data_IF_657473572678
#
_entry.id   IF_657473572678
#
_cell.length_a   1.000
_cell.length_b   1.000
_cell.length_c   1.000
_cell.angle_alpha   90.00
_cell.angle_beta   90.00
_cell.angle_gamma   90.00
#
_symmetry.space_group_name_H-M   'P 1'
#
loop_
_entity.id
_entity.type
_entity.pdbx_description
1 polymer ?
#
# COMPACT_ATOMS: atom_id res chain seq x y z
N UNK A 1 -9.80 -12.23 -0.71
CA UNK A 1 -8.66 -11.41 0.11
C UNK A 1 -9.35 -10.41 1.27
N UNK A 2 -9.28 -9.94 2.32
CA UNK A 2 -9.74 -8.96 3.23
C UNK A 2 -8.72 -7.78 3.14
N UNK A 3 -8.51 -7.05 1.97
CA UNK A 3 -7.96 -6.12 2.07
C UNK A 3 -8.19 -4.95 3.26
N UNK A 4 -9.48 -4.75 3.61
CA UNK A 4 -10.02 -3.98 4.45
C UNK A 4 -9.01 -4.30 5.75
N UNK A 5 -8.91 -5.71 6.04
CA UNK A 5 -7.99 -6.27 7.33
C UNK A 5 -6.89 -5.68 7.48
N UNK A 6 -6.27 -5.84 6.25
CA UNK A 6 -4.83 -5.21 6.27
C UNK A 6 -4.58 -3.71 6.02
N UNK A 7 -5.41 -3.07 5.47
CA UNK A 7 -5.81 -1.53 6.02
C UNK A 7 -5.07 -1.14 7.16
N UNK A 8 -5.35 -2.03 8.65
CA UNK A 8 -4.44 -1.51 9.53
C UNK A 8 -2.72 -1.65 9.68
N UNK A 9 -2.65 -2.63 8.96
CA UNK A 9 -1.02 -2.92 8.75
C UNK A 9 -0.57 -2.15 7.84
N UNK A 10 -0.81 -2.01 6.41
CA UNK A 10 -1.01 -0.72 5.86
C UNK A 10 -0.69 0.40 6.42
N UNK A 11 -1.20 0.88 7.33
CA UNK A 11 -1.26 2.27 8.10
C UNK A 11 -0.03 2.29 8.93
N UNK A 12 0.27 1.05 9.18
CA UNK A 12 1.22 1.23 10.14
C UNK A 12 2.73 1.35 9.19
N UNK A 13 2.37 0.63 8.39
CA UNK A 13 3.68 0.38 6.99
C UNK A 13 4.09 1.82 7.26
N UNK A 14 3.10 2.24 6.23
CA UNK A 14 3.03 3.44 5.61
C UNK A 14 2.18 4.20 6.71
N UNK A 15 3.29 5.01 7.61
CA UNK A 15 2.28 6.04 8.65
C UNK A 15 1.57 7.27 8.20
N UNK A 16 2.30 7.93 6.72
CA UNK A 16 2.10 8.50 5.97
C UNK A 16 0.87 8.74 5.34
N UNK A 17 0.51 7.70 5.13
CA UNK A 17 -1.06 7.35 4.40
C UNK A 17 -2.13 7.16 5.46
N UNK A 18 -3.39 7.76 5.10
CA UNK A 18 -4.30 7.38 5.92
C UNK A 18 -5.35 6.32 5.63
N UNK A 19 -5.76 5.59 6.38
CA UNK A 19 -6.81 4.45 6.18
C UNK A 19 -7.97 4.78 4.86
N UNK A 20 -8.36 5.90 4.95
CA UNK A 20 -9.20 6.15 3.89
C UNK A 20 -8.50 6.39 2.68
N UNK A 21 -7.10 6.87 2.49
CA UNK A 21 -6.69 6.75 0.79
C UNK A 21 -6.57 4.81 0.54
N UNK A 22 -5.84 4.67 1.56
CA UNK A 22 -5.71 2.96 1.24
C UNK A 22 -6.95 2.30 0.65
N UNK A 23 -7.94 2.81 1.78
CA UNK A 23 -9.58 2.04 1.54
C UNK A 23 -9.76 2.46 0.01
N UNK A 24 -9.54 3.58 -0.70
CA UNK A 24 -9.90 4.24 -2.22
C UNK A 24 -8.71 3.06 -2.78
N UNK A 25 -7.84 2.43 -2.82
CA UNK A 25 -6.77 2.01 -3.29
C UNK A 25 -7.76 0.41 -3.71
N UNK A 26 -8.14 -0.04 -3.10
CA UNK A 26 -9.08 -1.45 -3.12
C UNK A 26 -8.16 -2.59 -3.36
N UNK A 27 -7.23 -2.15 -2.47
CA UNK A 27 -5.76 -3.38 -2.50
C UNK A 27 -5.54 -3.22 -4.02
N UNK A 28 -5.42 -2.60 -4.59
CA UNK A 28 -5.01 -2.96 -5.77
C UNK A 28 -3.23 -2.37 -5.90
N UNK A 29 -2.77 -2.92 -6.54
CA UNK A 29 -1.74 -2.84 -6.24
C UNK A 29 -0.61 -1.26 -7.09
N UNK A 30 -1.40 -1.16 -8.22
CA UNK A 30 -0.75 0.14 -8.77
C UNK A 30 -1.60 1.41 -8.14
N UNK A 31 -2.55 1.29 -7.80
CA UNK A 31 -3.24 2.43 -6.91
C UNK A 31 -2.32 2.96 -6.05
N UNK A 32 -2.03 1.20 -5.16
CA UNK A 32 -1.00 1.47 -3.52
C UNK A 32 0.39 2.40 -4.55
N UNK A 33 1.14 1.81 -5.58
CA UNK A 33 1.91 2.34 -5.68
C UNK A 33 2.21 3.86 -6.27
N UNK A 34 1.44 4.47 -7.09
CA UNK A 34 0.79 5.62 -7.23
C UNK A 34 0.59 6.96 -6.02
N UNK A 35 -0.25 5.95 -5.04
CA UNK A 35 -0.02 7.12 -3.48
C UNK A 35 1.35 6.86 -2.67
N UNK A 36 2.11 6.10 -2.66
CA UNK A 36 3.38 5.93 -2.49
C UNK A 36 4.24 6.87 -3.12
N UNK A 37 4.56 6.92 -4.65
CA UNK A 37 5.14 7.86 -5.20
C UNK A 37 4.59 9.21 -4.87
N UNK A 38 3.60 9.76 -4.27
CA UNK A 38 2.28 10.75 -4.22
C UNK A 38 3.10 11.28 -2.91
N UNK A 39 2.93 10.71 -1.84
CA UNK A 39 3.14 11.00 -0.82
C UNK A 39 4.44 10.79 0.08
N UNK A 40 5.74 9.91 -0.34
CA UNK A 40 6.80 9.72 -0.34
C UNK A 40 7.34 10.18 -1.00
N UNK A 41 7.06 10.57 -2.05
CA UNK A 41 7.85 11.33 -3.18
C UNK A 41 9.17 9.68 -3.85
N UNK A 42 8.43 8.87 -3.86
CA UNK A 42 9.48 7.46 -4.10
C UNK A 42 9.46 7.30 -5.50
N UNK A 43 10.18 6.42 -6.52
CA UNK A 43 10.57 5.97 -7.60
C UNK A 43 9.49 4.92 -7.78
N UNK A 44 9.40 4.72 -9.16
CA UNK A 44 8.13 3.61 -9.47
C UNK A 44 8.44 2.42 -9.07
N UNK A 45 9.77 1.80 -9.31
CA UNK A 45 10.13 0.77 -8.63
C UNK A 45 10.56 0.50 -7.23
N UNK A 46 10.28 1.22 -6.43
CA UNK A 46 10.46 1.62 -5.41
C UNK A 46 9.62 1.12 -4.25
N UNK A 47 8.53 1.92 -4.79
CA UNK A 47 6.58 1.90 -4.95
C UNK A 47 6.36 0.26 -5.36
N UNK A 48 6.39 0.03 -5.99
CA UNK A 48 6.16 -1.06 -6.75
C UNK A 48 6.68 -2.58 -6.01
N UNK A 49 8.04 -2.20 -5.73
CA UNK A 49 8.92 -3.64 -4.69
C UNK A 49 7.89 -3.14 -3.31
N UNK A 50 7.66 -1.78 -2.59
CA UNK A 50 7.15 -1.91 -1.12
C UNK A 50 5.79 -2.56 -1.33
N UNK A 51 4.61 -2.28 -2.47
CA UNK A 51 3.07 -2.84 -2.93
C UNK A 51 3.53 -4.51 -2.90
N UNK A 52 4.53 -4.93 -3.93
CA UNK A 52 4.36 -6.04 -3.77
C UNK A 52 4.89 -6.62 -2.70
N UNK A 53 5.84 -6.34 -2.20
CA UNK A 53 6.04 -7.08 -0.62
C UNK A 53 5.04 -6.93 0.18
N UNK A 54 4.41 -6.17 0.34
CA UNK A 54 3.14 -6.17 1.31
C UNK A 54 2.11 -6.87 0.87
N UNK A 55 1.28 -7.44 -0.50
CA UNK A 55 1.21 -8.01 -0.87
C UNK A 55 1.34 -9.63 -0.64
N UNK A 56 2.23 -10.18 -1.19
CA UNK A 56 3.06 -11.20 -0.74
C UNK A 56 3.12 -11.17 0.07
N UNK A 57 3.96 -10.43 1.42
CA UNK A 57 4.09 -11.19 3.07
C UNK A 57 2.91 -11.75 3.78
N UNK A 58 1.49 -11.06 3.05
CA UNK A 58 -0.06 -11.57 3.42
C UNK A 58 -0.57 -13.00 3.29
N UNK A 59 0.64 -14.35 2.97
CA UNK A 59 0.24 -14.77 2.19
C UNK A 59 1.25 -15.87 3.20
N UNK A 60 1.76 -16.24 3.84
CA UNK A 60 2.24 -16.49 4.88
C UNK A 60 1.61 -16.84 6.46
#
# INVERSE_FOLDING_TARGET
>A
MNWKQRIGTAKQTWSRLTEDELLQTEGDSHKLAALLKERYSLSGEVADKQVMGFLDHSAA
#
